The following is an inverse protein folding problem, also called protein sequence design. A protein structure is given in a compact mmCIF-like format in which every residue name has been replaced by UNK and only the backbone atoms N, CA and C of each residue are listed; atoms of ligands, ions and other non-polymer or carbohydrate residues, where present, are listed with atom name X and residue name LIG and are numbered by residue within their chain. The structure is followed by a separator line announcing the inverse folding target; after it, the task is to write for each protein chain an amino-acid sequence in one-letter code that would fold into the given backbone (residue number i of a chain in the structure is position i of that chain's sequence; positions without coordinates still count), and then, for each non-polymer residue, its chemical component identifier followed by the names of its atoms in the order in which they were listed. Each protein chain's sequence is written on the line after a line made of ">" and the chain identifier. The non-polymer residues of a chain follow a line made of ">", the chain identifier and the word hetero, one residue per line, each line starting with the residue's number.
data_IF_997558037178
#
_entry.id   IF_997558037178
#
_cell.length_a   1.000
_cell.length_b   1.000
_cell.length_c   1.000
_cell.angle_alpha   90.00
_cell.angle_beta   90.00
_cell.angle_gamma   90.00
#
_symmetry.space_group_name_H-M   'P 1'
#
loop_
_entity.id
_entity.type
_entity.pdbx_description
1 polymer ?
#
# COMPACT_ATOMS: atom_id res chain seq x y z
N UNK A 1 20.26 2.20 -30.55
CA UNK A 1 21.59 2.41 -31.15
C UNK A 1 21.00 1.93 -33.04
N UNK A 2 19.96 1.96 -33.60
CA UNK A 2 19.42 1.86 -34.68
C UNK A 2 18.98 3.26 -35.42
N UNK A 3 18.50 3.97 -34.17
CA UNK A 3 17.53 5.09 -34.30
C UNK A 3 18.57 6.43 -34.50
N UNK A 4 19.38 6.30 -33.36
CA UNK A 4 20.08 7.74 -32.94
C UNK A 4 21.73 7.16 -33.81
N UNK A 5 22.24 6.43 -34.03
CA UNK A 5 23.39 5.80 -34.65
C UNK A 5 22.92 5.56 -36.32
N UNK A 6 22.56 4.60 -36.15
CA UNK A 6 22.40 3.60 -38.20
C UNK A 6 21.14 4.59 -38.76
N UNK A 7 20.53 5.55 -38.29
CA UNK A 7 19.52 7.18 -38.80
C UNK A 7 18.53 5.93 -39.60
N UNK A 8 18.31 5.34 -39.19
CA UNK A 8 16.99 4.21 -39.70
C UNK A 8 15.56 5.31 -40.24
N UNK A 9 15.64 5.89 -41.35
CA UNK A 9 14.17 6.24 -41.48
C UNK A 9 12.71 6.10 -40.82
N UNK A 10 12.93 4.73 -41.08
CA UNK A 10 11.39 4.11 -40.84
C UNK A 10 11.29 3.63 -39.65
N UNK A 11 12.84 3.48 -38.87
CA UNK A 11 12.54 3.29 -37.09
C UNK A 11 12.05 4.80 -36.09
N UNK A 12 11.92 5.64 -36.88
CA UNK A 12 12.05 7.17 -36.77
C UNK A 12 10.36 7.24 -36.27
N UNK A 13 9.97 6.77 -37.14
CA UNK A 13 8.06 6.97 -36.93
C UNK A 13 7.15 5.72 -36.20
N UNK A 14 7.93 4.38 -36.40
CA UNK A 14 7.55 3.17 -35.90
C UNK A 14 7.40 2.93 -34.21
N UNK A 15 9.25 3.61 -33.70
CA UNK A 15 8.81 2.99 -32.48
C UNK A 15 8.40 4.46 -31.63
N UNK A 16 7.81 5.81 -32.13
CA UNK A 16 6.98 6.40 -31.39
C UNK A 16 5.37 5.71 -31.30
N UNK A 17 5.01 5.36 -32.47
CA UNK A 17 4.01 4.47 -32.59
C UNK A 17 3.65 3.53 -31.58
N UNK A 18 4.53 2.78 -32.01
CA UNK A 18 4.85 1.52 -31.15
C UNK A 18 4.61 1.64 -29.29
N UNK A 19 5.41 2.67 -28.77
CA UNK A 19 5.11 3.12 -27.72
C UNK A 19 3.73 3.64 -27.50
N UNK A 20 3.11 4.55 -28.19
CA UNK A 20 2.13 5.31 -28.06
C UNK A 20 1.32 3.72 -27.99
N UNK A 21 0.93 2.89 -28.52
CA UNK A 21 0.08 1.57 -28.52
C UNK A 21 0.57 1.12 -27.05
N UNK A 22 1.64 0.79 -26.74
CA UNK A 22 1.96 0.12 -25.96
C UNK A 22 1.44 0.67 -24.27
N UNK A 23 1.69 2.16 -24.39
CA UNK A 23 1.23 2.56 -23.09
C UNK A 23 -0.61 2.61 -23.12
N UNK A 24 -1.26 3.21 -24.45
CA UNK A 24 -2.16 2.98 -24.30
C UNK A 24 -3.23 1.78 -24.19
N UNK A 25 -2.49 0.58 -24.57
CA UNK A 25 -2.77 -0.79 -24.40
C UNK A 25 -2.46 -1.14 -22.89
N UNK A 26 -1.24 -0.31 -22.02
CA UNK A 26 -1.42 -0.67 -20.71
C UNK A 26 -2.51 0.32 -20.36
N UNK A 27 -2.72 1.70 -20.44
CA UNK A 27 -3.91 1.93 -19.72
C UNK A 27 -5.22 1.63 -19.72
N UNK A 28 -5.83 1.08 -20.61
CA UNK A 28 -6.88 0.63 -21.00
C UNK A 28 -6.97 -0.76 -20.32
N UNK A 29 -5.83 -1.66 -20.62
CA UNK A 29 -6.08 -2.91 -19.84
C UNK A 29 -6.04 -2.72 -18.16
N UNK A 30 -5.37 -1.82 -17.41
CA UNK A 30 -6.21 -1.40 -15.98
C UNK A 30 -7.12 -0.81 -15.62
N UNK A 31 -7.31 0.13 -16.74
CA UNK A 31 -8.79 0.84 -16.85
C UNK A 31 -9.87 -0.37 -16.72
N UNK A 32 -9.75 -1.70 -17.74
CA UNK A 32 -10.87 -2.70 -17.27
C UNK A 32 -10.47 -3.15 -16.00
N UNK A 33 -9.11 -3.61 -15.95
CA UNK A 33 -8.94 -4.46 -14.72
C UNK A 33 -9.73 -3.94 -12.79
N UNK A 34 -9.34 -2.19 -13.38
CA UNK A 34 -9.73 -1.58 -11.82
C UNK A 34 -11.45 -1.59 -11.96
N UNK A 35 -12.34 -1.49 -13.35
CA UNK A 35 -13.34 -1.92 -13.50
C UNK A 35 -13.74 -3.02 -13.03
N UNK A 36 -13.71 -4.20 -14.01
CA UNK A 36 -14.30 -5.46 -13.13
C UNK A 36 -13.87 -5.53 -11.80
N UNK A 37 -12.81 -4.97 -10.67
CA UNK A 37 -12.49 -5.18 -9.63
C UNK A 37 -13.71 -4.08 -8.35
N UNK A 38 -13.74 -3.04 -9.34
CA UNK A 38 -14.84 -2.60 -8.23
C UNK A 38 -16.10 -3.21 -8.36
N UNK A 39 -16.77 -3.66 -9.66
CA UNK A 39 -18.01 -4.33 -9.99
C UNK A 39 -17.49 -5.80 -8.79
N UNK A 40 -16.82 -6.30 -8.87
CA UNK A 40 -16.69 -7.79 -8.23
C UNK A 40 -16.67 -7.18 -6.47
N UNK A 41 -16.25 -6.59 -5.91
CA UNK A 41 -15.42 -5.74 -4.75
C UNK A 41 -17.38 -5.21 -4.31
N UNK A 42 -17.91 -4.36 -5.02
CA UNK A 42 -19.33 -4.34 -4.74
C UNK A 42 -20.58 -5.40 -4.61
N UNK A 43 -20.09 -6.40 -5.21
CA UNK A 43 -21.08 -7.96 -5.41
C UNK A 43 -20.96 -8.64 -3.90
N UNK A 44 -19.47 -8.87 -3.47
CA UNK A 44 -18.85 -9.39 -2.36
C UNK A 44 -19.80 -8.39 -1.57
N UNK A 45 -19.37 -7.09 -1.24
CA UNK A 45 -19.95 -5.98 -0.31
C UNK A 45 -21.66 -6.10 -0.27
N UNK A 46 -22.44 -5.82 -1.12
CA UNK A 46 -23.83 -6.37 -1.31
C UNK A 46 -23.88 -7.99 -0.38
N UNK A 47 -23.16 -8.83 -0.85
CA UNK A 47 -23.24 -10.33 -0.39
C UNK A 47 -23.28 -10.63 1.32
N UNK A 48 -21.87 -9.82 1.71
CA UNK A 48 -21.81 -10.13 3.00
C UNK A 48 -22.25 -8.91 3.77
N UNK A 49 -23.33 -8.19 3.23
CA UNK A 49 -23.73 -7.18 4.37
C UNK A 49 -25.50 -7.42 4.03
N UNK A 50 -26.06 -8.88 3.31
CA UNK A 50 -26.62 -9.37 3.10
C UNK A 50 -27.09 -10.37 4.02
N UNK A 51 -25.90 -11.15 4.08
CA UNK A 51 -25.76 -12.45 4.92
C UNK A 51 -25.65 -11.95 6.44
N UNK A 52 -24.89 -10.54 6.77
CA UNK A 52 -24.84 -10.27 7.73
C UNK A 52 -26.71 -9.51 8.61
N UNK A 53 -27.24 -9.03 7.44
CA UNK A 53 -28.74 -8.83 7.88
C UNK A 53 -29.17 -10.10 7.91
N UNK A 54 -29.54 -11.28 7.17
CA UNK A 54 -29.61 -12.55 7.65
C UNK A 54 -29.53 -12.98 8.55
N UNK A 55 -28.70 -13.12 9.37
CA UNK A 55 -28.28 -13.55 10.07
C UNK A 55 -28.52 -12.68 11.38
N UNK A 56 -28.35 -11.64 11.62
CA UNK A 56 -29.16 -10.57 12.87
C UNK A 56 -30.65 -10.84 12.37
N UNK A 57 -31.46 -11.29 11.31
CA UNK A 57 -32.95 -11.45 11.34
C UNK A 57 -33.17 -12.48 12.18
N UNK A 58 -32.24 -13.61 12.16
CA UNK A 58 -32.32 -15.11 12.95
C UNK A 58 -31.36 -15.02 14.38
N UNK A 59 -31.22 -14.13 15.22
CA UNK A 59 -30.29 -14.04 16.32
C UNK A 59 -31.14 -13.49 17.70
N UNK A 60 -31.04 -14.40 18.28
CA UNK A 60 -31.86 -14.23 19.86
C UNK A 60 -32.01 -13.17 20.02
N UNK A 61 -32.94 -12.09 20.65
CA UNK A 61 -33.44 -10.81 20.92
C UNK A 61 -32.71 -10.23 21.93
N UNK A 62 -31.83 -11.36 22.91
CA UNK A 62 -30.77 -11.06 24.16
C UNK A 62 -30.13 -11.08 24.12
N UNK A 63 -29.19 -11.00 22.47
CA UNK A 63 -28.20 -11.15 22.44
C UNK A 63 -28.11 -9.40 21.79
N UNK A 64 -29.34 -9.44 20.73
CA UNK A 64 -29.15 -7.67 20.20
C UNK A 64 -29.44 -6.34 21.48
N UNK A 65 -30.52 -6.91 22.32
CA UNK A 65 -30.65 -6.20 23.68
C UNK A 65 -29.08 -5.71 24.11
N UNK A 66 -28.77 -6.92 24.88
CA UNK A 66 -27.39 -6.66 25.35
C UNK A 66 -26.05 -5.73 24.41
N UNK A 67 -26.31 -5.87 23.26
CA UNK A 67 -24.96 -4.72 22.39
C UNK A 67 -26.05 -3.76 22.00
N UNK A 68 -25.18 -2.66 21.79
CA UNK A 68 -25.55 -1.08 21.28
C UNK A 68 -25.59 -1.27 19.63
N UNK A 69 -27.15 -0.98 19.24
CA UNK A 69 -27.05 -1.17 17.99
C UNK A 69 -26.48 -0.57 16.94
N UNK A 70 -25.72 0.86 17.61
CA UNK A 70 -24.65 1.55 16.43
C UNK A 70 -23.52 0.34 16.38
N UNK A 71 -23.28 -0.40 17.27
CA UNK A 71 -22.08 -1.24 16.53
C UNK A 71 -22.34 -2.14 15.49
N UNK A 72 -23.81 -2.52 15.43
CA UNK A 72 -24.11 -3.34 14.02
C UNK A 72 -24.25 -2.90 13.28
N UNK A 73 -24.59 -1.71 13.27
CA UNK A 73 -24.88 -0.79 11.97
C UNK A 73 -23.17 -0.10 11.50
N UNK A 74 -21.96 0.28 12.41
CA UNK A 74 -20.71 0.24 12.28
C UNK A 74 -20.65 -0.78 11.54
N UNK A 75 -20.71 -1.62 11.78
CA UNK A 75 -19.90 -3.10 11.47
C UNK A 75 -20.75 -3.52 10.16
N UNK A 76 -21.52 -2.78 9.72
CA UNK A 76 -22.57 -3.46 8.59
C UNK A 76 -22.25 -2.65 7.53
N UNK A 77 -22.00 -1.36 7.73
CA UNK A 77 -21.53 -0.16 6.71
C UNK A 77 -20.38 -0.01 6.59
N UNK A 78 -19.57 0.10 7.56
CA UNK A 78 -17.80 0.70 7.52
C UNK A 78 -16.78 -0.71 7.26
N UNK A 79 -16.79 -1.12 8.62
CA UNK A 79 -16.17 -2.22 8.19
C UNK A 79 -16.11 -3.32 7.31
N UNK A 80 -17.19 -3.59 6.88
CA UNK A 80 -18.01 -4.69 5.31
C UNK A 80 -17.12 -3.14 4.14
N UNK A 81 -17.56 -1.95 4.40
CA UNK A 81 -16.39 -1.05 3.30
C UNK A 81 -15.11 -1.40 3.52
N UNK A 82 -14.69 -1.07 4.61
CA UNK A 82 -12.97 -1.62 4.64
C UNK A 82 -12.55 -2.70 4.37
N UNK A 83 -13.12 -3.86 4.63
CA UNK A 83 -12.51 -4.97 4.25
C UNK A 83 -12.46 -5.25 2.62
N UNK A 84 -13.85 -4.96 1.49
CA UNK A 84 -13.82 -5.39 0.55
C UNK A 84 -13.17 -4.25 -0.16
N UNK A 85 -13.01 -2.75 0.01
CA UNK A 85 -12.09 -2.31 -0.38
C UNK A 85 -10.24 -2.57 0.08
N UNK A 86 -9.90 -2.83 0.79
CA UNK A 86 -8.57 -3.51 1.45
C UNK A 86 -8.72 -4.95 0.52
N UNK A 87 -9.12 -5.51 0.71
CA UNK A 87 -8.85 -6.89 -0.37
C UNK A 87 -8.80 -6.57 -2.02
N UNK A 88 -10.02 -5.72 -2.72
CA UNK A 88 -9.74 -5.55 -4.14
C UNK A 88 -8.40 -4.61 -4.44
N UNK A 89 -8.75 -3.99 -3.58
CA UNK A 89 -7.11 -3.31 -4.01
C UNK A 89 -5.82 -4.05 -3.49
N UNK A 90 -5.89 -5.25 -2.50
CA UNK A 90 -4.65 -5.99 -2.47
C UNK A 90 -4.93 -7.11 -3.69
N UNK A 91 -5.75 -7.78 -4.11
CA UNK A 91 -5.81 -8.72 -5.25
C UNK A 91 -5.42 -8.30 -6.56
N UNK A 92 -5.59 -6.46 -6.77
CA UNK A 92 -5.39 -6.42 -8.12
C UNK A 92 -4.21 -5.76 -8.00
N UNK A 93 -3.63 -5.29 -6.94
CA UNK A 93 -1.95 -4.94 -6.59
C UNK A 93 -0.76 -6.16 -6.67
N UNK A 94 -1.15 -7.46 -6.07
CA UNK A 94 -0.68 -8.66 -6.00
C UNK A 94 -0.66 -9.10 -7.48
N UNK A 95 -1.44 -9.67 -8.01
CA UNK A 95 -1.66 -9.93 -9.21
C UNK A 95 -0.84 -8.80 -10.75
N UNK A 96 -1.00 -7.60 -10.29
CA UNK A 96 -0.03 -6.58 -11.44
C UNK A 96 0.96 -6.79 -11.27
N UNK A 97 1.57 -6.41 -9.43
CA UNK A 97 3.18 -6.56 -9.46
C UNK A 97 4.06 -7.06 -9.41
N UNK A 98 3.23 -8.72 -9.09
CA UNK A 98 4.09 -9.96 -9.14
C UNK A 98 4.02 -10.41 -10.98
N UNK A 99 2.86 -10.10 -11.72
CA UNK A 99 3.19 -10.16 -13.22
C UNK A 99 4.42 -9.36 -13.73
N UNK A 100 4.42 -7.85 -13.45
CA UNK A 100 5.37 -7.11 -13.34
C UNK A 100 7.16 -7.64 -13.09
N UNK A 101 7.06 -7.90 -12.09
CA UNK A 101 8.52 -8.30 -11.36
C UNK A 101 8.92 -9.73 -12.32
N UNK A 102 7.78 -11.14 -12.51
CA UNK A 102 8.36 -11.66 -13.47
C UNK A 102 8.81 -11.16 -14.63
N UNK A 103 7.71 -10.17 -15.32
CA UNK A 103 8.35 -9.54 -16.99
C UNK A 103 9.51 -9.03 -16.80
N UNK A 104 9.53 -8.38 -15.71
CA UNK A 104 11.79 -7.62 -15.54
C UNK A 104 12.08 -8.37 -15.45
N UNK A 105 11.73 -9.44 -14.21
CA UNK A 105 13.39 -10.17 -14.35
C UNK A 105 13.80 -11.23 -15.51
N UNK A 106 12.87 -11.13 -16.32
CA UNK A 106 12.76 -12.17 -17.85
C UNK A 106 13.86 -11.43 -18.57
N UNK A 107 13.37 -9.89 -18.61
CA UNK A 107 13.95 -8.82 -19.54
C UNK A 107 15.26 -8.81 -18.65
N UNK A 108 16.02 -8.96 -17.51
CA UNK A 108 17.06 -8.78 -17.03
C UNK A 108 17.52 -9.74 -17.38
N UNK A 109 17.64 -10.99 -17.15
CA UNK A 109 18.00 -12.29 -17.10
C UNK A 109 18.57 -12.61 -18.90
N UNK A 110 17.32 -12.27 -19.53
CA UNK A 110 17.88 -12.03 -21.29
C UNK A 110 19.01 -11.02 -21.51
N UNK A 111 19.45 -9.95 -20.81
CA UNK A 111 20.48 -9.08 -21.02
C UNK A 111 21.66 -9.33 -20.50
N UNK A 112 21.30 -9.66 -19.18
CA UNK A 112 22.34 -10.48 -18.89
C UNK A 112 22.19 -10.74 -17.12
N UNK A 113 22.87 -12.07 -16.90
CA UNK A 113 22.17 -13.03 -15.78
C UNK A 113 23.36 -12.88 -14.90
N UNK A 114 24.85 -12.42 -14.96
CA UNK A 114 25.44 -11.81 -13.87
C UNK A 114 25.25 -10.76 -12.93
N UNK A 115 24.71 -9.68 -14.17
CA UNK A 115 24.29 -8.09 -13.52
C UNK A 115 22.61 -8.99 -12.39
N UNK A 116 22.16 -9.68 -13.34
CA UNK A 116 20.72 -9.92 -12.73
C UNK A 116 20.84 -10.69 -11.33
N UNK A 117 21.70 -11.66 -11.14
CA UNK A 117 21.87 -12.60 -10.04
C UNK A 117 22.41 -11.22 -9.01
N UNK A 118 23.12 -10.23 -9.08
CA UNK A 118 23.61 -9.27 -8.38
C UNK A 118 22.50 -8.24 -8.07
N UNK A 119 21.69 -8.10 -8.80
CA UNK A 119 20.46 -7.54 -8.49
C UNK A 119 19.65 -7.85 -7.45
N UNK A 120 19.29 -9.51 -7.71
CA UNK A 120 18.29 -10.16 -6.93
C UNK A 120 19.07 -10.58 -5.39
N UNK A 121 20.32 -10.28 -5.26
CA UNK A 121 20.85 -10.27 -3.53
C UNK A 121 19.97 -8.36 -3.08
N UNK A 122 19.45 -7.85 -3.41
CA UNK A 122 19.47 -6.65 -2.98
C UNK A 122 17.59 -6.95 -2.17
N UNK A 123 16.97 -7.97 -2.84
CA UNK A 123 15.06 -8.40 -2.59
C UNK A 123 15.80 -8.72 -0.93
N UNK A 124 16.82 -9.72 -0.44
CA UNK A 124 16.64 -10.14 0.91
C UNK A 124 16.46 -8.86 1.65
N UNK A 125 17.25 -7.61 1.22
CA UNK A 125 18.19 -6.71 2.05
C UNK A 125 16.67 -5.50 1.98
N UNK A 126 16.21 -5.34 1.06
CA UNK A 126 15.08 -4.50 1.06
C UNK A 126 13.50 -5.18 1.57
N UNK A 127 13.51 -6.85 1.79
CA UNK A 127 12.58 -7.15 2.55
C UNK A 127 13.08 -7.53 4.20
N UNK A 128 13.96 -7.64 4.25
CA UNK A 128 14.51 -7.82 5.94
C UNK A 128 14.20 -6.12 6.16
N UNK A 129 14.42 -5.32 5.63
CA UNK A 129 14.21 -3.96 6.04
C UNK A 129 12.37 -2.87 6.29
N UNK A 130 11.60 -4.11 5.26
CA UNK A 130 10.31 -3.83 5.05
C UNK A 130 9.65 -4.39 6.46
N UNK A 131 10.35 -5.81 6.89
CA UNK A 131 9.71 -6.63 7.43
C UNK A 131 9.90 -5.96 8.98
N UNK A 132 10.83 -5.17 9.43
CA UNK A 132 11.09 -4.91 10.46
C UNK A 132 10.40 -3.60 10.98
N UNK A 133 10.59 -2.52 9.92
CA UNK A 133 9.91 -1.51 9.67
C UNK A 133 7.96 -1.68 10.16
N UNK A 134 7.68 -3.08 9.01
CA UNK A 134 6.25 -3.49 9.39
C UNK A 134 5.82 -3.79 10.69
N UNK A 135 7.06 -4.84 11.65
CA UNK A 135 6.16 -4.85 13.09
C UNK A 135 6.45 -4.11 13.71
N UNK A 136 7.01 -2.84 13.88
CA UNK A 136 7.45 -1.77 14.73
C UNK A 136 5.92 -0.77 14.26
N UNK A 137 6.13 -0.49 12.68
CA UNK A 137 4.29 -0.17 12.80
C UNK A 137 3.05 -0.62 13.06
N UNK A 138 3.20 -1.84 13.48
CA UNK A 138 1.62 -2.87 13.78
C UNK A 138 1.78 -2.77 15.25
N UNK A 139 2.94 -2.72 15.87
CA UNK A 139 2.89 -2.14 17.09
C UNK A 139 2.72 -1.23 17.72
N UNK A 140 2.74 0.18 16.86
CA UNK A 140 2.21 1.34 17.30
C UNK A 140 1.21 1.39 16.90
N UNK A 141 0.57 0.92 15.17
CA UNK A 141 -0.61 1.04 15.38
C UNK A 141 -1.90 -0.21 16.28
N UNK A 142 -1.37 -0.65 16.58
CA UNK A 142 -2.17 -1.74 17.77
C UNK A 142 -2.31 -0.58 19.39
N UNK A 143 -1.46 0.35 19.38
CA UNK A 143 -0.84 0.66 20.40
C UNK A 143 -2.19 2.17 20.17
N UNK A 144 -2.15 2.49 18.84
CA UNK A 144 -2.94 4.21 18.69
C UNK A 144 -4.67 3.41 18.77
N UNK A 145 -4.76 2.34 18.15
CA UNK A 145 -6.12 1.77 18.23
C UNK A 145 -6.66 1.85 19.76
N UNK A 146 -5.94 1.22 20.64
CA UNK A 146 -6.13 0.88 22.09
C UNK A 146 -6.21 2.35 22.30
N UNK A 147 -5.82 3.34 22.56
CA UNK A 147 -5.94 4.96 22.85
C UNK A 147 -7.10 5.51 21.84
N UNK A 148 -7.28 5.18 20.61
CA UNK A 148 -8.72 5.70 19.81
C UNK A 148 -9.95 5.32 20.64
N UNK A 149 -9.83 3.68 21.17
CA UNK A 149 -11.06 3.26 21.30
C UNK A 149 -11.72 4.09 23.15
N UNK A 150 -10.10 4.65 23.81
CA UNK A 150 -9.95 4.85 24.99
C UNK A 150 -10.92 6.58 25.29
N UNK A 151 -10.47 7.03 23.66
CA UNK A 151 -11.12 8.68 23.02
C UNK A 151 -12.31 8.23 22.83
N UNK A 152 -12.70 7.92 21.97
CA UNK A 152 -13.97 6.91 21.23
C UNK A 152 -15.33 6.74 23.00
N UNK A 153 -14.71 5.96 24.37
CA UNK A 153 -15.40 5.37 25.39
C UNK A 153 -15.49 6.68 26.24
N UNK A 154 -14.41 7.94 26.23
CA UNK A 154 -14.63 8.77 26.91
C UNK A 154 -15.52 10.51 26.25
N UNK A 155 -15.43 10.43 24.55
CA UNK A 155 -16.53 10.82 24.12
C UNK A 155 -18.08 10.37 24.32
N UNK A 156 -18.29 9.06 24.56
CA UNK A 156 -19.95 8.74 24.56
C UNK A 156 -20.23 8.94 26.08
N UNK A 157 -19.33 8.87 26.99
CA UNK A 157 -19.47 9.33 28.34
C UNK A 157 -19.62 10.85 28.46
N UNK A 158 -19.04 11.43 27.61
CA UNK A 158 -19.08 13.38 27.78
C UNK A 158 -20.51 13.68 27.13
N UNK A 159 -20.80 13.51 26.22
CA UNK A 159 -22.20 12.58 25.58
C UNK A 159 -23.25 13.12 26.07
N UNK A 160 -23.14 11.40 26.80
CA UNK A 160 -24.02 10.87 27.61
C UNK A 160 -24.41 11.75 29.17
N UNK A 161 -23.36 12.71 29.62
CA UNK A 161 -23.50 13.18 31.03
C UNK A 161 -23.18 14.63 30.35
N UNK A 162 -23.34 15.22 29.56
CA UNK A 162 -23.15 16.66 28.92
C UNK A 162 -24.53 17.26 29.82
N UNK A 163 -25.85 17.28 29.80
CA UNK A 163 -26.14 17.92 30.87
C UNK A 163 -25.44 18.14 32.36
N UNK A 164 -25.01 16.89 32.82
CA UNK A 164 -24.37 17.09 34.22
C UNK A 164 -23.44 18.17 34.06
N UNK A 165 -22.67 17.71 33.26
CA UNK A 165 -21.47 18.37 33.31
C UNK A 165 -21.46 20.32 32.89
N UNK A 166 -23.03 20.41 32.28
CA UNK A 166 -23.40 22.14 32.10
C UNK A 166 -23.66 22.48 34.03
N UNK A 167 -24.55 21.28 34.46
CA UNK A 167 -25.24 21.75 35.59
C UNK A 167 -23.98 21.54 36.62
N UNK A 168 -22.83 21.51 36.33
CA UNK A 168 -22.03 21.28 37.67
C UNK A 168 -20.75 22.19 37.04
N UNK A 169 -20.51 23.20 36.06
CA UNK A 169 -19.90 23.98 35.24
C UNK A 169 -18.66 23.28 35.56
N UNK A 170 -18.22 22.19 34.80
CA UNK A 170 -17.20 21.53 34.64
C UNK A 170 -16.87 20.67 33.17
N UNK A 171 -16.84 22.12 32.55
CA UNK A 171 -16.27 22.15 31.01
C UNK A 171 -15.14 22.34 30.84
N UNK A 172 -14.25 22.75 31.43
CA UNK A 172 -13.28 23.29 31.61
C UNK A 172 -12.50 21.81 32.11
N UNK A 173 -12.89 21.33 32.80
CA UNK A 173 -12.19 20.08 33.55
C UNK A 173 -12.32 18.96 32.33
N UNK A 174 -13.72 18.80 31.81
CA UNK A 174 -13.41 17.70 30.55
C UNK A 174 -12.73 18.23 29.53
N UNK A 175 -12.59 19.15 28.86
CA UNK A 175 -11.91 20.06 27.66
C UNK A 175 -10.61 19.24 28.18
N UNK A 176 -10.13 19.91 29.44
CA UNK A 176 -8.38 19.12 29.70
C UNK A 176 -8.00 18.03 29.92
N UNK A 177 -9.28 16.51 29.95
CA UNK A 177 -9.25 15.68 29.98
C UNK A 177 -9.37 15.08 28.50
N UNK A 178 -10.51 16.11 27.73
CA UNK A 178 -10.36 15.33 25.95
C UNK A 178 -8.93 15.84 25.17
N UNK A 179 -8.47 16.75 25.86
CA UNK A 179 -6.95 17.55 24.99
C UNK A 179 -6.20 16.02 25.70
N UNK A 180 -5.81 15.58 26.68
CA UNK A 180 -5.14 14.03 27.06
C UNK A 180 -5.30 13.00 26.36
N UNK A 181 -6.40 12.82 25.85
CA UNK A 181 -6.97 11.62 24.82
C UNK A 181 -6.35 11.80 24.05
N UNK A 182 -6.68 13.23 23.14
CA UNK A 182 -6.56 14.04 21.83
C UNK A 182 -4.98 14.01 21.71
N UNK A 183 -4.45 14.54 22.57
CA UNK A 183 -2.60 14.23 22.37
C UNK A 183 -1.74 12.86 22.58
N UNK A 184 -2.30 12.18 23.14
CA UNK A 184 -1.87 10.73 23.41
C UNK A 184 -1.97 9.85 21.83
N UNK A 185 -3.61 10.16 21.28
CA UNK A 185 -3.72 9.58 20.29
C UNK A 185 -3.23 10.19 18.98
N UNK A 186 -2.61 11.50 18.68
CA UNK A 186 -1.78 12.50 18.20
C UNK A 186 -0.54 11.60 18.24
N UNK A 187 0.06 11.83 19.62
CA UNK A 187 1.77 10.93 19.70
C UNK A 187 1.84 9.93 18.96
N UNK A 188 0.63 9.00 19.22
CA UNK A 188 0.77 7.78 18.07
C UNK A 188 0.38 7.35 16.99
N UNK A 189 -0.49 8.11 16.42
CA UNK A 189 -0.43 8.54 14.89
C UNK A 189 0.73 9.39 14.49
N UNK A 190 1.24 9.97 14.82
CA UNK A 190 2.59 11.09 14.57
C UNK A 190 3.59 10.05 14.34
N UNK A 191 3.99 8.78 15.48
CA UNK A 191 5.19 7.91 15.33
C UNK A 191 4.73 7.33 14.50
N UNK A 192 3.68 6.44 14.07
CA UNK A 192 2.69 5.71 12.90
C UNK A 192 3.82 6.13 11.41
N UNK A 193 3.24 7.46 11.40
CA UNK A 193 3.46 8.16 10.34
C UNK A 193 5.10 8.53 9.96
N UNK A 194 5.73 8.76 11.04
CA UNK A 194 7.26 8.52 11.12
C UNK A 194 7.62 7.39 10.57
N UNK A 195 7.54 6.46 11.19
CA UNK A 195 7.82 4.98 10.40
C UNK A 195 7.95 4.80 9.24
N UNK A 196 6.69 5.23 8.87
CA UNK A 196 6.25 5.19 7.32
C UNK A 196 6.66 5.80 6.88
N UNK A 197 6.89 7.24 7.06
CA UNK A 197 8.22 8.39 6.20
C UNK A 197 9.72 7.75 5.92
N UNK A 198 9.79 6.61 6.92
CA UNK A 198 11.62 6.35 6.79
C UNK A 198 11.60 5.61 5.85
N UNK A 199 10.73 4.64 5.53
CA UNK A 199 10.80 3.73 4.53
C UNK A 199 11.22 4.07 3.13
N UNK A 200 10.54 5.36 2.83
CA UNK A 200 11.63 5.92 1.53
C UNK A 200 13.08 6.14 1.95
N UNK A 201 13.63 6.82 2.43
CA UNK A 201 14.43 6.74 2.29
C UNK A 201 15.58 6.02 2.69
N UNK A 202 15.11 5.15 3.61
CA UNK A 202 15.73 3.53 3.34
C UNK A 202 16.10 3.08 2.12
N UNK A 203 14.94 3.09 1.18
CA UNK A 203 14.60 2.34 0.19
C UNK A 203 15.73 2.83 -1.00
N UNK A 204 15.19 4.17 -0.93
CA UNK A 204 16.59 5.48 -1.71
C UNK A 204 18.17 4.89 -2.14
N UNK A 205 18.16 5.31 -0.63
CA UNK A 205 19.74 4.52 0.01
C UNK A 205 19.77 3.42 -0.71
N UNK A 206 19.48 2.22 -0.79
CA UNK A 206 19.70 0.97 -0.85
C UNK A 206 19.85 0.75 -2.47
N UNK A 207 18.72 1.53 -3.16
CA UNK A 207 18.77 1.33 -4.67
C UNK A 207 20.13 2.46 -4.93
N UNK A 208 20.62 3.55 -4.47
CA UNK A 208 21.58 3.86 -4.70
C UNK A 208 22.74 2.94 -4.58
N UNK A 209 23.27 2.33 -3.37
CA UNK A 209 24.19 1.41 -3.68
C UNK A 209 24.07 0.55 -4.04
N UNK A 210 22.99 0.00 -4.11
CA UNK A 210 22.82 -1.08 -5.61
C UNK A 210 23.10 -0.13 -7.21
N UNK A 211 22.78 0.32 -7.32
CA UNK A 211 22.67 0.96 -8.95
C UNK A 211 24.11 1.53 -9.08
N UNK A 212 25.21 1.77 -7.67
CA UNK A 212 26.50 2.20 -7.89
C UNK A 212 27.40 0.90 -7.58
N UNK A 213 27.44 -0.46 -7.69
CA UNK A 213 27.34 -1.75 -7.45
C UNK A 213 27.22 -1.78 -8.92
N UNK A 214 26.34 -1.98 -9.74
CA UNK A 214 25.80 -1.96 -10.43
C UNK A 214 27.23 -1.48 -11.86
N UNK A 215 26.83 -0.17 -11.64
CA UNK A 215 27.83 0.88 -12.19
C UNK A 215 29.46 0.22 -12.69
N UNK A 216 29.66 0.17 -11.59
CA UNK A 216 31.72 -0.46 -10.69
C UNK A 216 31.19 -2.02 -11.56
N UNK A 217 30.44 -3.00 -11.48
CA UNK A 217 30.19 -3.54 -12.18
C UNK A 217 30.34 -4.04 -13.04
N UNK A 218 29.65 -3.48 -14.29
CA UNK A 218 29.07 -3.57 -15.30
C UNK A 218 30.45 -2.48 -16.38
N UNK A 219 30.74 -1.24 -15.52
CA UNK A 219 32.08 -1.06 -16.30
C UNK A 219 33.48 -1.81 -16.11
N UNK A 220 33.24 -2.70 -15.12
CA UNK A 220 34.58 -3.81 -15.28
C UNK A 220 34.47 -4.80 -16.45
N UNK A 221 32.98 -4.99 -16.84
CA UNK A 221 32.54 -6.11 -17.84
C UNK A 221 32.49 -5.71 -19.42
N UNK A 222 32.38 -4.38 -19.01
CA UNK A 222 32.94 -3.37 -20.43
C UNK A 222 34.10 -3.50 -20.75
N UNK A 223 34.84 -3.17 -19.91
CA UNK A 223 36.44 -2.80 -20.03
C UNK A 223 36.85 -4.54 -20.64
N UNK A 224 36.36 -5.37 -19.77
CA UNK A 224 36.94 -7.10 -20.56
C UNK A 224 35.72 -7.44 -21.91
N UNK A 225 35.09 -6.47 -22.51
CA UNK A 225 34.46 -6.87 -23.70
C UNK A 225 33.34 -8.08 -23.39
N UNK A 226 32.94 -8.33 -22.15
CA UNK A 226 32.08 -9.33 -22.00
C UNK A 226 30.46 -8.37 -21.73
N UNK A 227 30.30 -7.65 -22.12
CA UNK A 227 28.91 -6.37 -21.60
C UNK A 227 28.96 -5.71 -22.93
N UNK A 228 27.85 -5.45 -23.67
CA UNK A 228 27.74 -4.08 -24.28
C UNK A 228 26.94 -3.22 -23.64
N UNK A 229 27.46 -1.71 -24.38
CA UNK A 229 27.20 -0.80 -23.46
C UNK A 229 25.67 -0.33 -23.48
N UNK A 230 24.88 -1.01 -24.75
CA UNK A 230 23.23 -0.88 -24.84
C UNK A 230 22.88 -2.10 -23.82
N UNK A 231 23.28 -3.00 -23.52
CA UNK A 231 22.77 -4.31 -22.85
C UNK A 231 22.95 -3.55 -21.59
N UNK A 232 23.87 -2.38 -21.47
CA UNK A 232 23.91 -2.14 -19.66
C UNK A 232 22.69 -1.36 -19.58
N UNK A 233 22.31 -0.14 -20.32
CA UNK A 233 21.48 0.45 -19.95
C UNK A 233 20.09 0.07 -20.60
N UNK A 234 19.61 -0.81 -21.48
CA UNK A 234 18.54 -1.86 -20.86
C UNK A 234 18.39 -2.52 -19.97
N UNK A 235 19.41 -3.24 -19.22
CA UNK A 235 19.63 -3.69 -18.00
C UNK A 235 19.20 -2.57 -16.87
N UNK A 236 19.91 -1.83 -17.16
CA UNK A 236 19.30 -0.63 -15.77
C UNK A 236 18.31 0.03 -16.22
N UNK A 237 17.34 0.22 -17.35
CA UNK A 237 15.74 0.50 -17.37
C UNK A 237 14.90 -0.67 -17.27
N UNK A 238 15.17 -1.66 -17.03
CA UNK A 238 14.23 -3.14 -16.09
C UNK A 238 14.42 -2.96 -14.82
#
# INVERSE_FOLDING_TARGET
>A
KKIFIDKDQSLIFLIPIAIIIAFTTKGLSLYFAKATMISVGENIKKNLQFDMVKSLMITDTQIIDKKHSGKFISNLIYDVNHITALLSNAILTLFKDSLTLIGLLIVMFTQNWKLSLISIIMIPLASLSAKTLGKRMGKIATEAQEKSGYLTKFLVELFKNHKLIKIFQKEDYEKNRADKHLAQLKDKSQKIQTVFVRMSPIMETLTGVMISILIFYSAKLISKGQLDINNFFSFLAA
#
